data_IF_630556424417
#
_entry.id   IF_630556424417
#
_cell.length_a   1.000
_cell.length_b   1.000
_cell.length_c   1.000
_cell.angle_alpha   90.00
_cell.angle_beta   90.00
_cell.angle_gamma   90.00
#
_symmetry.space_group_name_H-M   'P 1'
#
loop_
_entity.id
_entity.type
_entity.pdbx_description
1 polymer ?
#
# COMPACT_ATOMS: atom_id res chain seq x y z
N UNK A 1 46.22 -30.20 -38.34
CA UNK A 1 47.28 -29.14 -39.43
C UNK A 1 47.53 -27.96 -38.69
N UNK A 2 48.36 -27.98 -38.22
CA UNK A 2 48.49 -26.48 -37.10
C UNK A 2 48.34 -25.13 -38.33
N UNK A 3 47.90 -23.80 -37.31
CA UNK A 3 47.94 -22.51 -37.15
C UNK A 3 47.53 -21.65 -36.21
N UNK A 4 47.93 -21.15 -35.47
CA UNK A 4 49.26 -20.44 -34.89
C UNK A 4 48.83 -19.18 -34.22
N UNK A 5 49.92 -19.60 -32.90
CA UNK A 5 49.24 -18.18 -32.22
C UNK A 5 50.01 -16.57 -31.98
N UNK A 6 49.32 -15.90 -31.61
CA UNK A 6 49.89 -14.68 -31.63
C UNK A 6 49.48 -13.95 -30.18
N UNK A 7 50.89 -13.77 -29.24
CA UNK A 7 51.01 -13.14 -27.69
C UNK A 7 50.94 -11.53 -28.61
N UNK A 8 50.45 -10.93 -27.75
CA UNK A 8 50.64 -9.23 -27.06
C UNK A 8 49.96 -9.05 -26.06
N UNK A 9 50.57 -8.79 -24.97
CA UNK A 9 51.55 -8.20 -24.03
C UNK A 9 50.99 -6.79 -23.15
N UNK A 10 50.33 -6.65 -21.95
CA UNK A 10 50.12 -5.70 -20.92
C UNK A 10 50.96 -4.89 -21.07
N UNK A 11 50.80 -3.56 -20.70
CA UNK A 11 51.79 -2.69 -19.24
C UNK A 11 50.57 -2.27 -18.44
N UNK A 12 51.43 -3.05 -16.83
CA UNK A 12 51.16 -2.42 -15.46
C UNK A 12 51.27 -1.26 -15.63
N UNK A 13 50.57 -0.16 -14.78
CA UNK A 13 50.90 0.99 -14.13
C UNK A 13 49.92 1.17 -13.20
N UNK A 14 51.24 0.99 -11.85
CA UNK A 14 50.79 1.13 -10.49
C UNK A 14 51.20 2.91 -10.28
N UNK A 15 50.09 3.62 -9.16
CA UNK A 15 50.58 4.23 -8.59
C UNK A 15 49.85 4.90 -7.30
N UNK A 16 51.25 4.20 -6.38
CA UNK A 16 50.95 4.56 -4.81
C UNK A 16 51.55 6.05 -4.72
N UNK A 17 50.28 6.31 -3.52
CA UNK A 17 50.97 7.60 -2.94
C UNK A 17 50.09 7.60 -1.59
N UNK A 18 50.99 8.10 -0.73
CA UNK A 18 50.75 7.20 0.97
C UNK A 18 49.78 8.24 1.81
N UNK A 19 49.18 7.72 2.67
CA UNK A 19 49.13 8.26 3.90
C UNK A 19 48.82 9.87 4.66
N UNK A 20 48.41 10.10 5.23
CA UNK A 20 48.58 10.53 6.84
C UNK A 20 46.87 11.16 7.06
N UNK A 21 47.00 10.52 8.60
CA UNK A 21 46.11 11.15 9.87
C UNK A 21 44.85 11.44 10.10
N UNK A 22 44.33 10.54 11.33
CA UNK A 22 43.21 11.02 12.17
C UNK A 22 42.92 12.11 12.62
N UNK A 23 42.07 12.42 13.38
CA UNK A 23 41.72 13.26 14.68
C UNK A 23 40.83 14.83 14.49
N UNK A 24 40.05 15.47 15.17
CA UNK A 24 39.29 14.78 16.16
C UNK A 24 38.10 15.69 16.77
N UNK A 25 37.28 15.14 17.48
CA UNK A 25 35.93 16.11 18.04
C UNK A 25 36.29 17.33 18.30
N UNK A 26 36.16 18.62 18.09
CA UNK A 26 36.52 19.68 18.71
C UNK A 26 34.24 20.21 19.34
N UNK A 27 34.04 19.88 20.34
CA UNK A 27 32.90 21.02 20.99
C UNK A 27 33.46 21.85 21.41
N UNK A 28 33.09 23.36 21.46
CA UNK A 28 33.01 24.46 21.62
C UNK A 28 32.20 24.67 22.56
N UNK A 29 31.83 24.47 24.29
CA UNK A 29 31.11 25.81 24.70
C UNK A 29 31.88 27.05 24.97
N UNK A 30 30.87 27.62 24.54
CA UNK A 30 31.25 29.52 25.13
C UNK A 30 30.10 30.11 25.79
N UNK A 31 30.03 29.62 26.89
CA UNK A 31 29.29 30.39 28.17
C UNK A 31 29.50 31.99 28.12
N UNK A 32 28.61 32.83 27.83
CA UNK A 32 29.11 34.57 28.55
C UNK A 32 27.77 34.60 28.98
N UNK A 33 28.12 34.75 30.25
CA UNK A 33 27.36 35.40 31.21
C UNK A 33 27.73 36.46 31.68
N UNK A 34 26.75 37.58 30.75
CA UNK A 34 26.64 38.99 31.23
C UNK A 34 25.82 39.73 32.09
N UNK A 35 25.37 39.59 33.41
CA UNK A 35 24.76 40.22 34.31
C UNK A 35 24.71 42.06 34.62
N UNK A 36 23.91 42.75 34.71
CA UNK A 36 23.76 44.27 34.93
C UNK A 36 22.35 45.05 35.10
N UNK A 37 22.03 45.79 35.78
CA UNK A 37 20.55 45.26 36.60
C UNK A 37 19.63 46.90 36.09
N UNK A 38 18.52 46.16 36.70
CA UNK A 38 17.75 47.65 36.72
C UNK A 38 16.29 48.36 35.93
N UNK A 39 15.41 48.31 36.14
CA UNK A 39 14.44 48.55 37.08
C UNK A 39 12.51 48.47 36.27
N UNK A 40 11.39 48.14 36.97
CA UNK A 40 10.33 47.93 36.66
C UNK A 40 9.26 48.99 36.07
N UNK A 41 8.65 48.30 35.61
CA UNK A 41 7.19 48.96 35.04
C UNK A 41 5.83 47.76 35.17
N UNK A 42 4.83 48.24 35.84
CA UNK A 42 3.88 47.33 36.02
C UNK A 42 2.35 47.80 34.70
N UNK A 43 1.54 46.85 34.46
CA UNK A 43 0.49 46.44 33.59
C UNK A 43 0.87 46.20 32.48
N UNK A 44 -0.55 45.65 31.29
CA UNK A 44 -1.35 45.28 31.82
C UNK A 44 -1.86 43.84 30.82
N UNK A 45 -2.70 43.09 30.94
CA UNK A 45 -3.66 42.43 29.65
C UNK A 45 -3.32 41.45 28.94
N UNK A 46 -4.07 40.57 29.45
CA UNK A 46 -4.47 39.44 28.07
C UNK A 46 -4.55 38.63 26.92
N UNK A 47 -3.81 37.77 27.08
CA UNK A 47 -3.89 36.71 25.84
C UNK A 47 -3.66 35.03 26.50
N UNK A 48 -4.31 34.19 26.80
CA UNK A 48 -5.25 33.62 25.59
C UNK A 48 -4.45 32.90 25.10
N UNK A 49 -4.45 31.70 24.64
CA UNK A 49 -3.86 30.79 23.84
C UNK A 49 -2.68 30.54 23.61
N UNK A 50 -2.36 28.75 24.01
CA UNK A 50 -0.95 28.48 24.32
C UNK A 50 -0.42 28.43 22.93
N UNK A 51 0.75 28.29 22.91
CA UNK A 51 1.57 28.03 21.63
C UNK A 51 1.14 27.58 20.79
N UNK A 52 0.97 28.04 19.52
CA UNK A 52 1.15 27.40 18.50
C UNK A 52 2.21 26.61 18.13
N UNK A 53 2.24 25.14 18.14
CA UNK A 53 2.97 24.41 17.82
C UNK A 53 2.95 24.59 16.41
N UNK A 54 4.45 24.73 15.67
CA UNK A 54 4.76 24.69 14.22
C UNK A 54 4.85 23.11 13.94
N UNK A 55 3.77 22.32 13.07
CA UNK A 55 4.01 21.22 13.12
C UNK A 55 5.27 20.80 11.74
N UNK A 56 5.78 20.08 11.75
CA UNK A 56 6.62 19.50 10.75
C UNK A 56 6.10 19.23 9.05
N UNK A 57 5.91 20.64 8.79
CA UNK A 57 5.54 20.76 7.72
C UNK A 57 5.39 22.65 7.01
N UNK A 58 5.55 23.16 8.37
CA UNK A 58 5.18 24.67 8.43
C UNK A 58 4.55 25.61 7.93
N UNK A 59 3.35 24.38 8.01
CA UNK A 59 1.99 25.85 7.91
C UNK A 59 1.54 26.15 9.50
N UNK A 60 1.12 27.18 9.82
CA UNK A 60 1.03 27.23 11.02
C UNK A 60 -0.75 26.43 11.27
N UNK A 61 -0.59 25.84 12.59
CA UNK A 61 -1.63 25.39 13.34
C UNK A 61 -2.50 26.38 13.29
N UNK A 62 -3.45 26.22 13.05
CA UNK A 62 -5.10 27.13 12.50
C UNK A 62 -6.45 26.28 13.02
N UNK A 63 -6.85 26.14 14.72
CA UNK A 63 -7.67 25.48 15.28
C UNK A 63 -9.11 25.71 14.20
N UNK A 64 -9.99 24.71 13.39
CA UNK A 64 -10.78 24.97 13.28
C UNK A 64 -11.73 23.69 13.59
N UNK A 65 -12.95 23.11 14.13
CA UNK A 65 -14.42 22.86 13.95
C UNK A 65 -14.24 21.68 12.78
N UNK A 66 -14.34 22.46 11.14
CA UNK A 66 -14.52 21.76 9.92
C UNK A 66 -13.37 20.65 9.83
N UNK A 67 -11.85 21.25 10.25
CA UNK A 67 -10.73 20.56 10.04
C UNK A 67 -10.70 18.88 10.07
N UNK A 68 -10.26 18.18 9.79
CA UNK A 68 -9.70 16.48 10.37
C UNK A 68 -8.16 16.74 11.01
N UNK A 69 -8.45 16.38 11.95
CA UNK A 69 -6.64 15.85 12.69
C UNK A 69 -6.36 15.08 12.49
N UNK A 70 -5.17 15.84 11.72
CA UNK A 70 -3.56 14.95 10.94
C UNK A 70 -2.43 14.90 12.18
N UNK A 71 -2.50 13.08 12.43
CA UNK A 71 -1.68 12.53 13.02
C UNK A 71 -0.64 12.61 12.33
N UNK A 72 0.12 13.32 13.67
CA UNK A 72 1.65 13.33 13.80
C UNK A 72 1.75 14.62 13.61
N UNK A 73 0.76 15.56 13.67
CA UNK A 73 1.22 16.89 13.24
C UNK A 73 1.64 18.12 14.49
N UNK A 74 1.54 17.11 15.89
CA UNK A 74 1.31 18.22 16.91
C UNK A 74 0.43 19.34 16.89
N UNK A 75 -0.80 19.90 16.24
CA UNK A 75 -1.39 20.34 16.49
C UNK A 75 -3.36 19.71 16.84
N UNK A 76 -3.72 20.70 17.26
CA UNK A 76 -4.93 20.39 17.50
C UNK A 76 -6.13 21.32 16.15
N UNK A 77 -5.70 20.15 15.50
CA UNK A 77 -6.45 20.99 13.92
C UNK A 77 -8.18 21.18 13.91
N UNK A 78 -8.80 20.39 14.77
CA UNK A 78 -10.32 20.57 15.04
C UNK A 78 -10.77 21.17 16.35
N UNK A 79 -9.66 22.16 16.71
CA UNK A 79 -10.02 23.07 18.70
C UNK A 79 -10.86 22.34 19.65
N UNK A 80 -10.86 21.04 19.08
CA UNK A 80 -11.52 20.48 20.58
C UNK A 80 -10.55 20.61 21.79
N UNK A 81 -9.22 20.69 21.83
CA UNK A 81 -8.69 20.94 22.89
C UNK A 81 -7.34 19.73 23.44
N UNK A 82 -7.44 18.81 22.14
CA UNK A 82 -6.27 17.83 22.44
C UNK A 82 -6.10 17.62 20.93
N UNK A 83 -4.52 17.59 21.04
CA UNK A 83 -4.01 17.16 19.94
C UNK A 83 -3.75 15.50 19.59
N UNK A 84 -3.84 15.42 18.09
CA UNK A 84 -3.45 15.17 17.63
C UNK A 84 -4.42 13.21 17.78
N UNK A 85 -5.72 13.36 17.58
CA UNK A 85 -6.50 13.17 18.49
C UNK A 85 -7.71 12.34 17.53
N UNK A 86 -7.53 11.71 16.22
CA UNK A 86 -8.24 11.22 14.93
C UNK A 86 -9.45 10.43 16.33
N UNK A 87 -10.49 10.67 15.51
CA UNK A 87 -11.70 9.53 15.78
C UNK A 87 -11.23 8.02 15.61
N UNK A 88 -11.50 7.27 16.19
CA UNK A 88 -11.48 5.48 16.04
C UNK A 88 -13.25 5.23 15.87
N UNK A 89 -13.31 4.55 15.08
CA UNK A 89 -14.47 3.91 14.61
C UNK A 89 -14.32 2.13 14.06
N UNK A 90 -13.49 1.10 14.47
CA UNK A 90 -13.14 0.33 13.92
C UNK A 90 -13.03 -0.99 14.62
N UNK A 91 -13.88 -0.41 15.98
CA UNK A 91 -13.95 -1.29 17.14
C UNK A 91 -15.63 -2.64 17.08
N UNK A 92 -15.53 -3.57 17.26
CA UNK A 92 -16.54 -4.44 17.41
C UNK A 92 -17.26 -4.23 15.39
N UNK A 93 -16.72 -4.13 14.28
CA UNK A 93 -16.97 -4.44 13.01
C UNK A 93 -17.01 -5.80 12.63
N UNK A 94 -18.47 -5.93 11.95
CA UNK A 94 -18.89 -7.42 11.44
C UNK A 94 -17.60 -7.61 10.67
N UNK A 95 -17.06 -9.19 10.55
CA UNK A 95 -16.08 -9.45 9.81
C UNK A 95 -16.29 -9.64 8.46
N UNK A 96 -17.82 -10.23 7.69
CA UNK A 96 -18.82 -9.66 6.44
C UNK A 96 -19.37 -8.57 6.55
N UNK A 97 -18.44 -7.38 7.26
CA UNK A 97 -19.41 -5.95 7.37
C UNK A 97 -19.78 -5.45 5.70
N UNK A 98 -21.02 -4.53 6.22
CA UNK A 98 -21.04 -3.66 4.70
C UNK A 98 -19.83 -2.75 4.13
N UNK A 99 -20.25 -2.11 2.83
CA UNK A 99 -18.99 -1.11 2.51
C UNK A 99 -18.68 -0.04 3.13
N UNK A 100 -19.53 0.21 4.21
CA UNK A 100 -19.66 1.66 5.04
C UNK A 100 -18.50 1.04 6.37
N UNK A 101 -19.01 -0.39 7.00
CA UNK A 101 -18.10 -0.51 8.24
C UNK A 101 -16.50 -1.06 7.32
N UNK A 102 -16.40 -1.17 6.12
CA UNK A 102 -14.95 -1.58 5.75
C UNK A 102 -14.45 -0.50 5.40
N UNK A 103 -15.46 0.81 5.02
CA UNK A 103 -14.42 1.90 5.36
C UNK A 103 -14.01 2.49 6.62
N UNK A 104 -14.85 1.76 7.66
CA UNK A 104 -14.90 2.51 9.28
C UNK A 104 -12.72 1.47 9.43
N UNK A 105 -12.71 0.42 8.93
CA UNK A 105 -11.87 -0.68 9.36
C UNK A 105 -10.40 0.08 8.06
N UNK A 106 -10.54 1.47 7.64
CA UNK A 106 -9.41 1.66 7.30
C UNK A 106 -8.85 3.16 7.79
N UNK A 107 -9.82 3.21 8.84
CA UNK A 107 -9.48 4.91 9.62
C UNK A 107 -10.80 5.79 9.12
N UNK A 108 -11.76 5.81 8.21
CA UNK A 108 -12.53 6.88 7.89
C UNK A 108 -13.15 6.70 8.66
N UNK A 109 -13.98 7.43 9.75
CA UNK A 109 -14.68 7.30 10.70
C UNK A 109 -15.49 8.70 10.78
N UNK A 110 -15.19 9.71 10.20
CA UNK A 110 -16.04 10.92 9.62
C UNK A 110 -17.16 10.45 9.08
N UNK A 111 -18.61 10.78 9.03
CA UNK A 111 -19.53 11.01 7.93
C UNK A 111 -19.68 12.09 7.69
N UNK A 112 -19.65 12.73 6.08
CA UNK A 112 -19.78 13.97 5.95
C UNK A 112 -20.92 14.94 5.90
N UNK A 113 -22.14 13.73 6.18
CA UNK A 113 -23.11 14.62 6.34
C UNK A 113 -23.42 15.56 8.02
N UNK A 114 -22.44 14.74 8.92
CA UNK A 114 -22.66 15.10 10.18
C UNK A 114 -20.92 15.92 9.80
N UNK A 115 -19.94 16.07 9.55
CA UNK A 115 -18.80 16.64 10.35
C UNK A 115 -18.62 17.63 8.57
N UNK A 116 -19.18 17.46 7.82
CA UNK A 116 -19.26 18.19 6.71
C UNK A 116 -17.31 17.93 5.56
N UNK A 117 -17.33 16.74 6.18
CA UNK A 117 -15.70 15.73 5.36
C UNK A 117 -16.11 14.40 5.79
N UNK A 118 -15.30 13.56 5.25
CA UNK A 118 -15.35 12.11 5.32
C UNK A 118 -16.19 11.36 4.26
N UNK A 119 -16.40 10.57 4.89
CA UNK A 119 -17.19 9.65 3.99
C UNK A 119 -18.82 9.94 3.77
N UNK A 120 -18.81 10.32 2.54
CA UNK A 120 -20.51 10.58 1.66
C UNK A 120 -20.99 9.10 1.49
N UNK A 121 -20.27 8.01 0.61
CA UNK A 121 -20.64 6.49 0.67
C UNK A 121 -19.59 6.08 0.19
N UNK A 122 -20.33 4.51 1.04
CA UNK A 122 -19.57 3.49 0.19
C UNK A 122 -20.25 2.08 -0.08
N UNK A 123 -19.93 1.53 -1.33
CA UNK A 123 -20.58 0.72 -1.93
C UNK A 123 -19.53 -0.65 -2.22
N UNK A 124 -20.05 -2.04 -2.39
CA UNK A 124 -19.23 -3.20 -2.98
C UNK A 124 -19.52 -3.11 -4.17
N UNK A 125 -18.72 -3.19 -5.25
CA UNK A 125 -18.77 -3.92 -7.01
C UNK A 125 -17.89 -4.34 -7.13
N UNK A 126 -18.46 -5.33 -8.51
CA UNK A 126 -17.91 -6.16 -9.46
C UNK A 126 -17.60 -5.60 -10.58
N UNK A 127 -16.01 -4.46 -10.20
CA UNK A 127 -15.54 -3.38 -10.72
C UNK A 127 -16.06 -2.16 -11.03
N UNK A 128 -15.64 -1.33 -11.87
CA UNK A 128 -16.14 0.52 -11.75
C UNK A 128 -17.44 0.31 -12.69
N UNK A 129 -17.98 -0.61 -13.90
CA UNK A 129 -18.74 0.14 -14.93
C UNK A 129 -20.06 -1.34 -14.21
N UNK A 130 -20.05 -1.66 -13.40
CA UNK A 130 -21.34 -2.50 -12.74
C UNK A 130 -21.71 -2.25 -10.80
N UNK A 131 -22.78 -2.52 -10.69
CA UNK A 131 -23.65 -2.42 -9.56
C UNK A 131 -23.64 -3.55 -8.77
N UNK A 132 -23.64 -4.86 -9.33
CA UNK A 132 -23.48 -6.07 -8.94
C UNK A 132 -22.02 -6.11 -7.76
N UNK A 133 -22.67 -6.84 -6.56
CA UNK A 133 -21.92 -6.75 -5.19
C UNK A 133 -20.92 -8.01 -5.25
N UNK A 134 -19.56 -7.86 -4.96
CA UNK A 134 -19.16 -8.78 -5.21
C UNK A 134 -19.26 -10.66 -4.39
N UNK A 135 -19.20 -11.78 -4.82
CA UNK A 135 -19.45 -12.67 -3.82
C UNK A 135 -19.24 -12.68 -2.65
N UNK A 136 -20.32 -13.36 -1.91
CA UNK A 136 -20.29 -13.16 -0.46
C UNK A 136 -18.60 -14.06 0.18
N UNK A 137 -17.85 -13.49 0.45
CA UNK A 137 -16.39 -13.47 1.24
C UNK A 137 -15.21 -13.32 0.79
N UNK A 138 -15.44 -12.72 -0.57
CA UNK A 138 -14.49 -11.52 -1.87
C UNK A 138 -13.70 -10.46 -0.95
N UNK A 139 -14.58 -9.74 0.76
CA UNK A 139 -14.62 -8.88 1.25
C UNK A 139 -14.59 -9.08 2.91
N UNK A 140 -13.87 -8.76 3.75
CA UNK A 140 -13.55 -9.11 5.12
C UNK A 140 -13.13 -7.62 5.57
N UNK A 141 -13.42 -7.99 7.02
CA UNK A 141 -12.45 -6.80 7.80
C UNK A 141 -12.24 -7.88 9.38
N UNK A 142 -11.22 -7.54 9.20
CA UNK A 142 -10.26 -8.63 10.07
C UNK A 142 -8.96 -7.82 11.40
N UNK A 143 -9.24 -8.42 12.25
CA UNK A 143 -8.24 -7.69 13.48
C UNK A 143 -7.08 -8.07 12.92
N UNK A 144 -6.56 -9.10 12.04
CA UNK A 144 -4.88 -9.69 11.62
C UNK A 144 -5.31 -10.56 10.46
N UNK A 145 -3.99 -10.44 9.82
CA UNK A 145 -4.00 -11.27 8.43
C UNK A 145 -2.37 -12.18 8.71
N UNK A 146 -2.55 -13.67 9.07
CA UNK A 146 -1.79 -14.72 9.59
C UNK A 146 -1.37 -14.36 10.90
N UNK A 147 -0.09 -14.19 11.00
CA UNK A 147 0.63 -15.06 12.36
C UNK A 147 0.92 -14.18 13.15
N UNK A 148 1.45 -12.62 11.64
CA UNK A 148 2.19 -11.44 12.50
C UNK A 148 2.09 -10.63 11.84
N UNK A 149 1.13 -10.01 10.89
CA UNK A 149 0.12 -8.73 10.09
C UNK A 149 -1.24 -8.62 11.27
N UNK A 150 -0.98 -7.15 11.65
CA UNK A 150 -2.20 -6.74 12.38
C UNK A 150 -2.09 -5.57 11.40
N UNK A 151 -3.41 -4.55 11.91
CA UNK A 151 -4.06 -3.56 11.38
C UNK A 151 -2.32 -2.55 11.83
N UNK A 152 -2.21 -1.85 10.96
CA UNK A 152 -1.14 -0.26 10.93
C UNK A 152 -2.24 0.30 11.47
N UNK A 153 -3.52 0.80 11.70
CA UNK A 153 -4.11 1.84 12.67
C UNK A 153 -4.98 0.92 13.25
N UNK A 154 -5.48 1.10 14.49
CA UNK A 154 -6.99 0.98 15.09
C UNK A 154 -6.89 -0.34 15.95
N UNK A 155 -8.27 -1.28 15.03
CA UNK A 155 -8.50 -2.67 15.87
C UNK A 155 -8.75 -3.43 14.85
N UNK A 156 -8.15 -3.12 13.46
CA UNK A 156 -9.01 -3.90 12.37
C UNK A 156 -8.58 -3.29 11.25
N UNK A 157 -8.39 -4.43 9.92
CA UNK A 157 -7.68 -4.06 8.59
C UNK A 157 -8.93 -4.33 7.73
N UNK A 158 -8.93 -3.83 7.06
CA UNK A 158 -9.83 -4.52 5.09
C UNK A 158 -9.85 -5.65 4.69
N UNK A 159 -10.01 -6.36 4.16
CA UNK A 159 -9.18 -7.46 3.12
C UNK A 159 -10.24 -7.48 1.92
N UNK A 160 -9.35 -7.35 0.70
CA UNK A 160 -9.95 -7.34 -0.67
C UNK A 160 -9.61 -9.36 -0.87
N UNK A 161 -10.38 -9.96 -2.08
CA UNK A 161 -9.71 -11.22 -2.37
C UNK A 161 -10.44 -11.34 -3.41
N UNK A 162 -9.82 -11.89 -4.75
CA UNK A 162 -10.12 -12.78 -5.45
C UNK A 162 -11.03 -14.61 -5.14
N UNK A 163 -10.35 -14.56 -4.28
CA UNK A 163 -11.17 -15.90 -3.30
C UNK A 163 -11.73 -15.46 -2.06
N UNK A 164 -11.31 -15.70 -1.13
CA UNK A 164 -11.94 -15.61 0.20
C UNK A 164 -10.76 -14.43 1.17
N UNK A 165 -11.37 -13.52 1.17
CA UNK A 165 -10.85 -12.03 1.89
C UNK A 165 -10.53 -12.82 3.32
N UNK A 166 -10.02 -14.08 3.62
CA UNK A 166 -9.51 -14.33 5.41
C UNK A 166 -8.23 -14.91 5.29
N UNK A 167 -7.79 -15.45 6.53
CA UNK A 167 -6.62 -16.40 6.68
C UNK A 167 -7.15 -17.55 6.59
N UNK A 168 -6.11 -17.76 5.08
CA UNK A 168 -6.39 -19.59 4.76
C UNK A 168 -8.19 -19.54 4.63
N UNK A 169 -8.20 -20.88 3.74
CA UNK A 169 -9.80 -21.05 3.46
C UNK A 169 -10.13 -21.95 4.75
N UNK A 170 -9.83 -21.22 5.59
CA UNK A 170 -10.35 -21.77 7.13
C UNK A 170 -12.21 -21.82 6.80
N UNK A 171 -13.25 -20.94 6.14
CA UNK A 171 -14.00 -21.22 5.99
C UNK A 171 -14.97 -22.64 4.89
N UNK A 172 -13.75 -23.23 4.52
CA UNK A 172 -14.44 -24.30 3.56
C UNK A 172 -13.39 -25.39 4.26
N UNK A 173 -12.86 -25.31 5.22
CA UNK A 173 -12.07 -26.42 6.20
C UNK A 173 -10.84 -27.07 4.86
N UNK A 174 -10.50 -26.19 3.98
CA UNK A 174 -9.48 -26.58 2.95
C UNK A 174 -8.32 -27.01 3.29
N UNK A 175 -7.49 -27.57 3.17
CA UNK A 175 -5.86 -27.42 3.29
C UNK A 175 -5.50 -27.37 1.97
N UNK A 176 -6.08 -26.89 1.08
CA UNK A 176 -5.68 -26.80 -0.08
C UNK A 176 -4.66 -25.09 -0.24
N UNK A 177 -4.02 -24.62 -1.46
CA UNK A 177 -3.68 -23.46 -1.77
C UNK A 177 -4.82 -22.22 -1.56
N UNK A 178 -4.37 -21.36 -1.35
CA UNK A 178 -5.03 -20.19 -1.52
C UNK A 178 -4.95 -20.22 -3.14
N UNK A 179 -6.16 -20.02 -3.62
CA UNK A 179 -6.43 -20.23 -5.23
C UNK A 179 -7.04 -21.84 -5.44
N UNK A 180 -8.04 -22.12 -4.78
CA UNK A 180 -8.36 -23.93 -5.35
C UNK A 180 -9.74 -23.53 -5.03
N UNK A 181 -10.53 -22.57 -4.68
CA UNK A 181 -11.81 -22.26 -4.29
C UNK A 181 -12.63 -22.22 -5.41
N UNK A 182 -13.00 -23.67 -6.17
CA UNK A 182 -14.07 -23.16 -7.29
C UNK A 182 -15.51 -22.53 -6.66
N UNK A 183 -15.96 -22.55 -5.46
CA UNK A 183 -16.65 -22.21 -5.30
C UNK A 183 -17.25 -19.72 -5.68
N UNK A 184 -15.77 -19.94 -5.24
CA UNK A 184 -15.80 -18.27 -6.03
C UNK A 184 -15.74 -17.60 -7.61
N UNK A 185 -14.61 -18.72 -7.80
CA UNK A 185 -14.54 -18.62 -9.50
C UNK A 185 -15.72 -18.18 -10.26
N UNK A 186 -15.38 -17.07 -11.10
CA UNK A 186 -16.09 -16.60 -12.32
C UNK A 186 -15.82 -17.83 -13.15
N UNK A 187 -17.17 -18.29 -14.10
CA UNK A 187 -17.28 -19.04 -15.09
C UNK A 187 -16.96 -18.74 -16.49
N UNK A 188 -16.95 -17.27 -16.66
CA UNK A 188 -16.55 -16.34 -17.58
C UNK A 188 -15.76 -14.99 -17.27
N UNK A 189 -14.76 -14.48 -17.94
CA UNK A 189 -13.75 -13.49 -17.86
C UNK A 189 -15.53 -12.16 -17.79
N UNK A 190 -15.43 -11.38 -17.14
CA UNK A 190 -15.97 -10.31 -16.66
C UNK A 190 -15.62 -8.69 -17.47
N UNK A 191 -14.31 -8.71 -17.54
CA UNK A 191 -13.82 -7.37 -18.26
C UNK A 191 -14.27 -6.21 -17.71
N UNK A 192 -14.59 -5.90 -16.09
CA UNK A 192 -15.58 -4.99 -15.62
C UNK A 192 -14.31 -3.89 -15.02
N UNK A 193 -13.24 -4.01 -15.35
CA UNK A 193 -11.71 -2.92 -14.68
C UNK A 193 -12.02 -1.62 -15.88
N UNK A 194 -11.03 -0.71 -15.54
CA UNK A 194 -10.87 0.36 -15.94
C UNK A 194 -10.36 -0.02 -17.47
N UNK A 195 -10.74 1.21 -18.27
CA UNK A 195 -10.13 1.34 -19.55
C UNK A 195 -8.75 1.38 -19.66
N UNK A 196 -7.71 0.71 -20.36
CA UNK A 196 -6.06 0.26 -20.19
C UNK A 196 -5.64 -0.47 -18.88
N UNK A 197 -6.79 -1.42 -18.22
CA UNK A 197 -6.62 -2.44 -17.66
C UNK A 197 -7.02 -3.71 -18.28
N UNK A 198 -6.22 -4.96 -17.64
CA UNK A 198 -4.99 -5.19 -17.29
C UNK A 198 -3.91 -4.57 -17.90
N UNK A 199 -2.87 -4.02 -17.16
CA UNK A 199 -1.60 -3.61 -17.80
C UNK A 199 -0.94 -4.46 -17.36
N UNK A 200 0.72 -5.21 -18.29
CA UNK A 200 1.42 -5.33 -17.72
C UNK A 200 2.49 -4.73 -17.55
N UNK A 201 3.79 -5.15 -16.48
CA UNK A 201 4.81 -4.44 -16.38
C UNK A 201 5.62 -4.63 -17.62
N UNK A 202 6.48 -3.17 -17.69
CA UNK A 202 7.36 -3.14 -18.79
C UNK A 202 8.07 -4.33 -19.07
N UNK A 203 8.68 -4.93 -18.23
CA UNK A 203 9.60 -5.93 -18.42
C UNK A 203 8.92 -7.49 -18.06
N UNK A 204 7.68 -7.52 -18.29
CA UNK A 204 6.88 -8.89 -18.50
C UNK A 204 5.57 -8.55 -18.96
N UNK A 205 6.04 -8.34 -20.60
CA UNK A 205 4.94 -7.98 -21.71
C UNK A 205 3.95 -9.09 -21.90
N UNK A 206 2.74 -8.90 -21.67
CA UNK A 206 1.74 -9.74 -21.80
C UNK A 206 0.77 -8.67 -22.57
N UNK A 207 -0.34 -9.53 -23.38
CA UNK A 207 -1.40 -9.18 -23.86
C UNK A 207 -2.91 -9.84 -23.25
N UNK A 208 -2.56 -10.12 -22.15
CA UNK A 208 -3.95 -10.65 -22.03
C UNK A 208 -5.04 -9.48 -20.91
N UNK A 209 -6.17 -10.19 -21.60
CA UNK A 209 -7.13 -9.02 -20.99
C UNK A 209 -8.58 -9.10 -20.52
N UNK A 210 -8.76 -10.98 -20.35
CA UNK A 210 -9.46 -11.47 -19.34
C UNK A 210 -9.53 -11.11 -18.32
N UNK A 211 -10.34 -10.62 -17.24
CA UNK A 211 -10.07 -10.53 -16.02
C UNK A 211 -11.17 -11.34 -15.41
N UNK A 212 -11.34 -12.22 -14.17
CA UNK A 212 -11.82 -12.87 -13.26
C UNK A 212 -12.03 -12.42 -11.74
N UNK A 213 -13.37 -12.51 -11.14
CA UNK A 213 -13.28 -12.79 -9.54
C UNK A 213 -12.86 -11.05 -9.39
N UNK A 214 -13.17 -9.77 -10.00
CA UNK A 214 -13.13 -8.55 -10.18
C UNK A 214 -13.95 -8.24 -8.31
N UNK A 215 -13.20 -7.36 -7.68
CA UNK A 215 -13.79 -7.12 -6.71
C UNK A 215 -13.34 -5.43 -6.45
N UNK A 216 -14.44 -4.56 -6.05
CA UNK A 216 -14.33 -3.17 -6.02
C UNK A 216 -14.92 -2.32 -4.67
N UNK A 217 -13.89 -1.80 -3.55
CA UNK A 217 -14.31 -0.93 -2.61
C UNK A 217 -14.52 0.36 -3.22
N UNK A 218 -16.04 0.92 -3.61
CA UNK A 218 -15.69 2.05 -4.17
C UNK A 218 -16.27 2.74 -3.21
N UNK A 219 -15.37 4.21 -2.74
CA UNK A 219 -15.65 5.13 -1.67
C UNK A 219 -15.98 6.42 -2.49
N UNK A 220 -17.17 7.08 -2.10
CA UNK A 220 -17.08 8.68 -2.32
C UNK A 220 -16.33 9.25 -0.81
N UNK A 221 -15.65 9.98 -1.19
CA UNK A 221 -15.30 11.13 -0.15
C UNK A 221 -15.14 12.46 -0.29
N UNK A 222 -15.68 13.37 0.58
CA UNK A 222 -15.22 14.41 0.68
C UNK A 222 -14.01 14.86 1.67
N UNK A 223 -13.29 15.63 1.19
CA UNK A 223 -11.84 16.36 1.78
C UNK A 223 -12.15 17.35 2.82
N UNK A 224 -11.74 17.42 3.86
CA UNK A 224 -11.64 18.31 5.22
C UNK A 224 -10.70 19.56 4.23
N UNK A 225 -11.09 20.47 5.09
CA UNK A 225 -10.77 22.08 5.00
C UNK A 225 -9.34 22.22 4.64
N UNK A 226 -8.34 21.43 5.68
CA UNK A 226 -7.05 21.53 5.93
C UNK A 226 -6.58 20.08 5.40
N UNK A 227 -6.93 19.32 4.26
CA UNK A 227 -6.04 18.61 3.89
C UNK A 227 -6.24 19.01 2.22
N UNK A 228 -4.76 18.08 2.04
CA UNK A 228 -4.36 18.62 0.42
C UNK A 228 -4.26 17.54 -0.24
N UNK A 229 -4.40 16.20 0.47
CA UNK A 229 -3.93 15.19 0.16
C UNK A 229 -4.47 13.55 1.09
N UNK A 230 -4.38 12.54 0.01
CA UNK A 230 -4.86 11.27 0.89
C UNK A 230 -3.77 10.36 1.10
N UNK A 231 -3.56 9.37 1.85
CA UNK A 231 -2.65 8.34 1.78
C UNK A 231 -3.51 6.97 2.50
N UNK A 232 -3.00 5.96 2.48
CA UNK A 232 -3.38 4.59 2.73
C UNK A 232 -2.31 3.68 2.69
N UNK A 233 -2.44 2.64 3.54
CA UNK A 233 -1.31 1.47 3.31
C UNK A 233 -2.15 0.19 3.04
N UNK A 234 -1.56 -0.49 2.05
CA UNK A 234 -1.51 -1.77 1.70
C UNK A 234 -0.65 -3.12 1.73
N UNK A 235 -1.19 -3.96 1.62
CA UNK A 235 -0.15 -5.14 1.47
C UNK A 235 -0.63 -6.30 0.28
N UNK A 236 -0.26 -6.23 -1.05
CA UNK A 236 -0.71 -7.33 -1.96
C UNK A 236 0.10 -8.75 -1.74
N UNK A 237 -0.81 -9.63 -2.23
CA UNK A 237 -0.56 -11.24 -1.87
C UNK A 237 -1.07 -11.84 -2.99
N UNK A 238 0.09 -13.05 -3.16
CA UNK A 238 -0.62 -13.75 -4.58
C UNK A 238 0.03 -14.98 -4.97
N UNK A 239 -1.25 -16.12 -5.34
CA UNK A 239 -0.20 -17.45 -5.29
C UNK A 239 0.16 -17.41 -6.64
N UNK A 240 0.02 -16.55 -7.75
CA UNK A 240 0.86 -16.66 -8.73
C UNK A 240 2.14 -16.74 -8.88
N UNK A 241 2.70 -16.06 -7.51
CA UNK A 241 4.49 -16.56 -7.07
C UNK A 241 4.71 -17.59 -6.70
N UNK A 242 5.56 -18.44 -7.20
CA UNK A 242 6.52 -18.14 -8.04
C UNK A 242 6.46 -18.14 -9.67
N UNK A 243 5.65 -19.36 -9.51
CA UNK A 243 5.89 -20.11 -11.24
C UNK A 243 4.69 -19.22 -12.06
N UNK A 244 4.35 -18.23 -12.17
CA UNK A 244 3.68 -17.70 -13.14
C UNK A 244 4.02 -16.16 -13.50
N UNK A 245 5.41 -15.95 -12.64
CA UNK A 245 6.22 -14.54 -12.71
C UNK A 245 5.92 -14.40 -14.44
N UNK A 246 5.65 -13.42 -15.11
CA UNK A 246 6.03 -12.63 -16.74
C UNK A 246 5.09 -13.74 -17.29
N UNK A 247 4.12 -14.02 -16.45
CA UNK A 247 3.31 -14.88 -17.78
C UNK A 247 1.90 -13.73 -18.24
N UNK A 248 0.81 -14.56 -18.90
CA UNK A 248 -0.40 -14.34 -18.87
C UNK A 248 -1.40 -13.97 -17.38
N UNK A 249 -1.20 -14.95 -16.54
CA UNK A 249 -1.31 -15.05 -15.05
C UNK A 249 -1.45 -13.91 -14.37
N UNK A 250 -1.84 -12.71 -14.66
CA UNK A 250 -0.94 -11.20 -13.56
C UNK A 250 -1.91 -10.64 -12.82
N UNK A 251 -2.61 -11.19 -12.07
CA UNK A 251 -3.54 -10.80 -11.11
C UNK A 251 -2.37 -9.54 -10.38
N UNK A 252 -3.50 -8.54 -10.43
CA UNK A 252 -3.38 -7.08 -10.25
C UNK A 252 -4.20 -6.25 -9.18
N UNK A 253 -3.59 -5.19 -8.36
CA UNK A 253 -4.14 -4.34 -7.90
C UNK A 253 -4.62 -2.86 -7.71
N UNK A 254 -5.18 -2.30 -8.38
CA UNK A 254 -5.00 -0.82 -8.25
C UNK A 254 -6.49 -0.05 -7.29
N UNK A 255 -5.71 1.29 -7.04
CA UNK A 255 -6.00 2.55 -6.26
C UNK A 255 -6.63 3.51 -7.37
N UNK A 256 -7.78 3.26 -7.94
CA UNK A 256 -8.50 4.18 -8.73
C UNK A 256 -8.87 5.55 -8.58
N UNK A 257 -8.05 6.78 -8.72
CA UNK A 257 -8.87 7.78 -8.40
C UNK A 257 -8.84 8.82 -8.86
N UNK A 258 -10.59 9.39 -8.68
CA UNK A 258 -11.00 10.72 -9.39
C UNK A 258 -10.94 11.69 -8.55
N UNK A 259 -10.40 12.81 -8.69
CA UNK A 259 -9.97 14.14 -8.10
C UNK A 259 -9.92 15.51 -9.36
N UNK A 260 -9.67 16.20 -8.44
CA UNK A 260 -9.81 17.18 -9.57
C UNK A 260 -8.10 17.69 -9.42
N UNK A 261 -7.65 17.59 -8.27
CA UNK A 261 -5.92 17.62 -7.96
C UNK A 261 -5.37 17.05 -8.39
N UNK A 262 -6.05 15.46 -9.04
CA UNK A 262 -5.15 14.82 -9.42
C UNK A 262 -5.58 14.30 -11.36
N UNK A 263 -4.47 14.45 -11.82
CA UNK A 263 -5.00 14.28 -13.64
C UNK A 263 -6.09 15.11 -14.22
N UNK A 264 -5.61 16.43 -14.06
CA UNK A 264 -6.67 17.15 -14.66
C UNK A 264 -8.28 16.53 -14.42
N UNK A 265 -8.56 15.74 -12.84
CA UNK A 265 -9.73 15.05 -12.78
C UNK A 265 -9.98 14.01 -13.87
N UNK A 266 -9.01 13.36 -14.24
CA UNK A 266 -9.68 12.24 -15.49
C UNK A 266 -8.60 10.68 -14.20
N UNK A 267 -9.93 10.02 -13.79
CA UNK A 267 -9.09 8.75 -13.48
C UNK A 267 -8.02 7.95 -13.57
N UNK A 268 -7.43 7.79 -12.56
CA UNK A 268 -6.33 6.45 -12.94
C UNK A 268 -5.82 6.32 -11.79
N UNK A 269 -4.84 5.04 -12.08
CA UNK A 269 -4.10 4.74 -10.64
C UNK A 269 -3.12 5.32 -10.24
N UNK A 270 -3.27 5.13 -8.66
CA UNK A 270 -2.40 5.64 -7.12
C UNK A 270 -1.22 4.72 -7.34
N UNK A 271 -1.54 3.55 -7.42
CA UNK A 271 -0.71 2.43 -6.72
C UNK A 271 0.25 1.87 -7.47
N UNK A 272 1.60 2.10 -7.84
CA UNK A 272 2.10 1.62 -8.57
C UNK A 272 4.14 1.42 -8.36
N UNK A 273 4.68 0.68 -8.99
CA UNK A 273 5.85 0.83 -8.39
C UNK A 273 6.79 2.47 -9.39
N UNK A 274 7.98 2.11 -9.14
CA UNK A 274 8.87 3.16 -9.57
C UNK A 274 9.11 3.66 -11.15
N UNK A 275 9.00 2.16 -11.55
CA UNK A 275 8.34 2.59 -13.25
C UNK A 275 7.13 2.39 -13.79
N UNK A 276 5.83 2.90 -12.99
CA UNK A 276 4.61 3.10 -13.47
C UNK A 276 4.28 1.80 -13.66
N UNK A 277 4.38 0.72 -13.51
CA UNK A 277 3.97 -0.89 -13.87
C UNK A 277 2.96 -0.46 -12.41
N UNK A 278 1.79 -1.18 -12.62
CA UNK A 278 0.65 -1.44 -11.66
C UNK A 278 1.25 -1.78 -10.52
N UNK A 279 0.26 -2.67 -9.49
CA UNK A 279 0.55 -3.88 -8.50
C UNK A 279 0.56 -4.75 -8.70
N UNK A 280 1.40 -5.66 -8.96
CA UNK A 280 0.65 -6.80 -9.87
C UNK A 280 1.54 -7.76 -9.24
N UNK A 281 1.76 -9.25 -9.94
CA UNK A 281 2.80 -10.25 -9.56
C UNK A 281 3.87 -10.14 -10.56
N UNK A 282 3.99 -8.98 -11.03
CA UNK A 282 5.56 -8.84 -11.81
C UNK A 282 6.04 -7.48 -11.07
N UNK A 283 5.49 -6.86 -10.15
CA UNK A 283 5.70 -5.28 -9.51
C UNK A 283 7.05 -5.35 -9.01
N UNK A 284 7.82 -4.19 -8.87
CA UNK A 284 9.36 -4.34 -8.26
C UNK A 284 9.13 -4.44 -6.82
N UNK A 285 7.85 -4.35 -5.98
CA UNK A 285 7.85 -4.03 -4.63
C UNK A 285 7.92 -5.55 -3.56
N UNK A 286 7.63 -6.87 -4.40
CA UNK A 286 8.02 -8.22 -4.27
C UNK A 286 9.12 -8.41 -3.25
N UNK A 287 8.53 -8.50 -2.14
CA UNK A 287 9.78 -8.73 -1.25
C UNK A 287 9.77 -10.03 0.14
N UNK A 288 8.09 -10.15 0.19
CA UNK A 288 8.10 -11.35 1.01
C UNK A 288 7.97 -12.40 0.79
N UNK A 289 9.04 -13.04 0.21
CA UNK A 289 8.44 -14.59 -0.46
C UNK A 289 9.89 -15.76 0.03
N UNK A 290 9.95 -16.55 -0.88
CA UNK A 290 11.17 -16.81 -0.40
C UNK A 290 12.27 -16.82 -1.12
N UNK A 291 13.38 -16.54 -0.41
CA UNK A 291 14.56 -16.26 -1.19
C UNK A 291 15.17 -17.35 -1.76
N UNK A 292 15.90 -16.99 -2.73
CA UNK A 292 16.85 -17.68 -3.86
C UNK A 292 16.33 -18.93 -4.60
N UNK A 293 14.86 -18.22 -4.57
CA UNK A 293 14.39 -19.42 -5.63
C UNK A 293 14.06 -19.03 -6.80
N UNK A 294 13.67 -19.41 -7.93
CA UNK A 294 13.69 -19.71 -9.68
C UNK A 294 12.23 -19.03 -9.34
N UNK A 295 12.18 -18.04 -10.06
CA UNK A 295 10.98 -17.41 -10.47
C UNK A 295 10.34 -17.60 -11.90
N UNK A 296 9.44 -17.22 -12.66
CA UNK A 296 8.99 -17.50 -13.65
C UNK A 296 9.02 -18.90 -14.36
N UNK A 297 8.77 -19.85 -13.43
CA UNK A 297 9.42 -21.10 -14.22
C UNK A 297 8.00 -22.04 -14.89
N UNK A 298 6.25 -21.84 -14.97
CA UNK A 298 5.66 -22.26 -15.65
C UNK A 298 6.11 -21.74 -17.02
N UNK A 299 5.70 -20.82 -17.56
CA UNK A 299 5.54 -20.48 -18.75
C UNK A 299 6.37 -19.08 -19.41
N UNK A 300 7.29 -18.32 -18.11
CA UNK A 300 7.81 -17.20 -18.19
C UNK A 300 8.99 -17.67 -19.02
N UNK A 301 9.15 -15.72 -19.77
CA UNK A 301 10.55 -15.68 -20.52
C UNK A 301 11.40 -15.19 -19.91
N UNK A 302 11.38 -15.78 -18.52
CA UNK A 302 12.89 -15.44 -17.97
C UNK A 302 13.30 -16.32 -16.56
N UNK A 303 13.60 -17.09 -16.28
CA UNK A 303 14.41 -17.94 -14.54
C UNK A 303 15.46 -17.60 -13.92
N UNK A 304 14.41 -15.94 -13.32
CA UNK A 304 15.42 -15.28 -12.55
C UNK A 304 15.76 -16.15 -10.98
N UNK A 305 16.60 -15.75 -10.43
CA UNK A 305 16.69 -15.95 -8.60
C UNK A 305 15.62 -14.47 -7.83
N UNK A 306 15.01 -14.95 -6.81
CA UNK A 306 13.83 -13.95 -6.14
C UNK A 306 14.90 -13.47 -5.40
N UNK A 307 15.02 -12.25 -4.54
CA UNK A 307 15.73 -11.65 -3.71
C UNK A 307 15.09 -11.77 -2.49
N UNK A 308 14.20 -11.10 -2.04
CA UNK A 308 12.92 -11.53 -0.80
C UNK A 308 13.45 -11.20 0.13
N UNK A 309 14.08 -9.55 0.49
CA UNK A 309 14.88 -9.31 1.16
C UNK A 309 14.00 -9.48 2.49
N UNK A 310 12.75 -9.19 2.73
CA UNK A 310 11.49 -9.71 3.64
C UNK A 310 11.76 -11.07 4.47
N UNK A 311 12.29 -11.79 3.15
CA UNK A 311 12.07 -13.24 3.86
C UNK A 311 10.12 -14.00 3.78
N UNK A 312 10.31 -14.80 3.60
CA UNK A 312 8.49 -15.32 4.09
C UNK A 312 8.00 -15.39 5.03
N UNK A 313 8.42 -14.61 5.95
CA UNK A 313 8.13 -14.33 7.59
C UNK A 313 6.70 -14.08 7.88
N UNK A 314 6.28 -12.85 6.96
CA UNK A 314 4.78 -12.27 6.90
C UNK A 314 4.08 -13.20 6.09
N UNK A 315 4.05 -14.34 5.35
CA UNK A 315 3.58 -15.01 4.40
C UNK A 315 3.20 -16.20 5.70
N UNK A 316 3.62 -16.37 7.15
CA UNK A 316 3.40 -17.56 8.14
C UNK A 316 1.98 -17.47 8.31
N UNK A 317 0.65 -18.31 8.27
CA UNK A 317 -0.83 -18.29 8.38
C UNK A 317 -1.85 -17.85 7.64
N UNK A 318 -1.10 -16.96 6.57
CA UNK A 318 -1.76 -16.53 5.32
C UNK A 318 -2.58 -17.43 4.55
N UNK A 319 -1.77 -18.57 4.51
CA UNK A 319 -2.32 -19.27 3.54
C UNK A 319 -0.74 -18.87 2.06
N UNK A 320 -0.52 -18.36 2.37
CA UNK A 320 0.70 -17.98 0.87
C UNK A 320 1.72 -18.76 1.63
N UNK A 321 2.07 -19.57 2.64
CA UNK A 321 3.77 -19.82 3.07
C UNK A 321 3.84 -20.90 2.60
N UNK A 322 2.93 -22.14 1.99
CA UNK A 322 2.83 -23.19 2.21
C UNK A 322 3.95 -23.80 1.28
N UNK A 323 4.87 -24.18 1.78
CA UNK A 323 6.30 -24.57 1.55
C UNK A 323 6.41 -26.18 -0.04
N UNK A 324 6.66 -26.04 -0.96
CA UNK A 324 6.27 -26.95 -2.43
C UNK A 324 7.41 -26.86 -3.33
N UNK A 325 7.41 -27.52 -4.34
CA UNK A 325 8.48 -27.20 -5.41
C UNK A 325 7.82 -26.84 -6.50
N UNK A 326 6.93 -25.73 -6.40
CA UNK A 326 6.27 -24.71 -7.34
C UNK A 326 7.00 -24.77 -8.59
N UNK A 327 8.42 -24.62 -8.74
CA UNK A 327 8.81 -24.78 -9.68
C UNK A 327 10.06 -26.04 -10.12
N UNK A 328 9.44 -27.43 -9.56
CA UNK A 328 9.70 -28.75 -9.27
C UNK A 328 10.46 -28.89 -10.62
N UNK A 329 9.60 -29.01 -11.88
CA UNK A 329 10.85 -28.97 -13.27
C UNK A 329 11.73 -28.47 -13.48
N UNK A 330 11.78 -27.20 -13.05
CA UNK A 330 13.18 -26.58 -13.16
C UNK A 330 14.40 -26.02 -12.14
N UNK A 331 14.01 -26.72 -10.68
CA UNK A 331 14.35 -26.19 -9.69
C UNK A 331 14.03 -27.67 -8.47
N UNK A 332 14.93 -27.95 -7.40
CA UNK A 332 15.02 -29.15 -6.66
C UNK A 332 14.66 -27.78 -5.04
N UNK A 333 14.67 -26.61 -5.43
CA UNK A 333 14.13 -25.60 -4.40
C UNK A 333 12.95 -25.24 -3.65
N UNK A 334 12.58 -25.72 -2.70
CA UNK A 334 11.17 -25.35 -2.40
C UNK A 334 11.27 -24.04 -2.47
N UNK A 335 10.41 -23.54 -2.02
CA UNK A 335 9.73 -22.11 -2.04
C UNK A 335 8.01 -22.29 -1.41
N UNK A 336 7.51 -21.03 -1.02
CA UNK A 336 6.25 -20.45 -0.63
C UNK A 336 5.54 -20.41 -1.60
N UNK A 337 3.70 -21.16 -1.67
CA UNK A 337 3.13 -20.98 -2.92
C UNK A 337 2.54 -19.77 -3.14
N UNK A 338 3.44 -18.63 -2.53
CA UNK A 338 2.80 -17.28 -2.78
C UNK A 338 3.82 -15.89 -2.50
N UNK A 339 3.72 -15.30 -2.67
CA UNK A 339 4.72 -13.70 -2.15
C UNK A 339 4.14 -12.67 -2.48
N UNK A 340 4.20 -11.91 -1.13
CA UNK A 340 3.42 -10.37 -0.80
C UNK A 340 4.61 -9.07 -1.26
N UNK A 341 3.82 -7.83 -1.65
CA UNK A 341 4.33 -7.17 -1.56
C UNK A 341 5.20 -6.59 0.03
N UNK A 342 4.77 -7.11 1.12
CA UNK A 342 4.50 -6.26 2.09
C UNK A 342 4.30 -4.86 2.07
N UNK A 343 3.93 -4.19 3.36
CA UNK A 343 3.07 -2.97 3.28
C UNK A 343 4.04 -2.06 2.45
N UNK A 344 2.78 -1.19 1.84
CA UNK A 344 3.34 0.05 1.16
C UNK A 344 2.40 0.95 1.83
N UNK A 345 2.62 2.38 1.18
CA UNK A 345 1.80 3.65 1.53
C UNK A 345 1.43 4.21 -0.12
N UNK A 346 0.53 4.26 -0.63
CA UNK A 346 0.17 5.24 -1.83
C UNK A 346 -0.40 6.33 -0.96
N UNK A 347 0.22 7.35 -1.32
CA UNK A 347 -0.53 8.49 -1.58
C UNK A 347 -1.35 9.58 -2.51
N UNK A 348 -2.12 10.75 -2.82
CA UNK A 348 -2.39 11.08 -3.92
C UNK A 348 -2.94 12.58 -3.68
N UNK A 349 -2.67 13.47 -4.36
CA UNK A 349 -3.40 14.82 -4.27
C UNK A 349 -5.47 14.75 -4.09
N UNK A 350 -5.39 16.12 -3.36
CA UNK A 350 -7.19 16.18 -3.36
C UNK A 350 -7.27 17.45 -3.10
N UNK A 351 -8.28 18.31 -3.76
CA UNK A 351 -8.55 19.96 -3.22
C UNK A 351 -8.96 19.64 -2.26
N UNK A 352 -9.23 20.70 -1.15
CA UNK A 352 -9.56 20.94 0.13
C UNK A 352 -10.85 21.22 -0.27
N UNK A 353 -11.57 20.37 0.72
CA UNK A 353 -13.46 20.78 0.63
C UNK A 353 -14.07 19.78 -0.67
N UNK A 354 -13.33 19.45 -1.69
CA UNK A 354 -13.83 18.24 -2.86
C UNK A 354 -14.63 17.06 -2.60
N UNK A 355 -15.57 16.84 -3.22
CA UNK A 355 -15.84 15.42 -3.51
C UNK A 355 -15.06 14.72 -4.25
N UNK A 356 -14.52 13.50 -3.72
CA UNK A 356 -13.92 13.00 -5.11
C UNK A 356 -14.27 11.40 -4.66
N UNK A 357 -13.80 10.55 -5.28
CA UNK A 357 -13.98 9.22 -5.45
C UNK A 357 -12.41 8.07 -5.56
N UNK A 358 -12.16 7.39 -4.74
CA UNK A 358 -11.68 6.19 -4.50
C UNK A 358 -11.90 4.98 -4.80
N UNK A 359 -11.25 4.11 -5.31
CA UNK A 359 -11.70 2.95 -6.09
C UNK A 359 -10.73 1.72 -5.49
N UNK A 360 -10.79 0.67 -4.97
CA UNK A 360 -9.93 0.03 -4.59
C UNK A 360 -10.07 -1.68 -5.19
N UNK A 361 -8.82 -1.76 -5.99
CA UNK A 361 -9.73 -2.87 -7.43
C UNK A 361 -8.64 -4.10 -7.01
N UNK A 362 -9.29 -5.13 -7.14
CA UNK A 362 -8.79 -6.53 -7.24
C UNK A 362 -9.12 -7.78 -8.52
N UNK A 363 -8.13 -8.21 -8.80
CA UNK A 363 -8.83 -9.21 -10.03
C UNK A 363 -8.07 -10.72 -10.65
N UNK A 364 -8.27 -11.35 -10.92
CA UNK A 364 -7.33 -12.24 -11.34
C UNK A 364 -7.48 -12.01 -13.21
N UNK A 365 -6.26 -12.42 -13.55
CA UNK A 365 -6.05 -12.36 -15.25
C UNK A 365 -5.59 -13.33 -15.56
N UNK A 366 -6.29 -13.82 -17.02
CA UNK A 366 -6.20 -15.14 -17.80
C UNK A 366 -6.93 -15.83 -16.97
N UNK A 367 -7.36 -16.45 -15.57
CA UNK A 367 -8.47 -17.44 -15.50
C UNK A 367 -8.99 -16.79 -13.74
N UNK A 368 -9.19 -17.89 -13.58
CA UNK A 368 -9.89 -17.40 -11.74
C UNK A 368 -9.38 -18.52 -10.59
N UNK A 369 -8.35 -19.15 -11.35
CA UNK A 369 -7.93 -20.19 -10.65
C UNK A 369 -6.95 -20.22 -9.27
N UNK A 370 -5.53 -19.27 -9.41
CA UNK A 370 -5.40 -19.16 -8.68
C UNK A 370 -5.52 -17.48 -7.46
N UNK A 371 -5.48 -17.28 -6.01
CA UNK A 371 -6.97 -16.33 -5.76
C UNK A 371 -5.49 -15.06 -5.11
N UNK A 372 -5.49 -13.93 -5.29
CA UNK A 372 -4.67 -12.86 -4.86
C UNK A 372 -5.83 -12.35 -3.72
N UNK A 373 -4.76 -11.62 -2.36
CA UNK A 373 -5.65 -10.59 -1.53
C UNK A 373 -4.71 -9.40 -1.54
N UNK A 374 -5.65 -8.39 -1.09
CA UNK A 374 -4.85 -7.02 -0.63
C UNK A 374 -5.74 -6.55 0.79
N UNK A 375 -4.49 -6.79 1.24
CA UNK A 375 -5.30 -5.73 3.16
C UNK A 375 -5.05 -4.54 2.69
N UNK A 376 -5.53 -3.54 3.36
CA UNK A 376 -5.95 -2.17 2.77
C UNK A 376 -6.48 -1.71 4.48
N UNK A 377 -5.42 -0.46 4.65
CA UNK A 377 -5.46 0.08 6.44
C UNK A 377 -4.98 1.32 6.35
N UNK A 378 -5.38 2.12 7.65
CA UNK A 378 -4.60 3.54 8.04
C UNK A 378 -4.80 4.75 6.58
N UNK A 379 -5.68 4.53 6.47
CA UNK A 379 -6.56 5.78 5.40
C UNK A 379 -6.56 7.07 6.46
N UNK A 380 -5.48 7.99 5.77
CA UNK A 380 -5.08 9.62 6.82
C UNK A 380 -5.40 10.65 5.28
N UNK A 381 -5.69 11.85 6.09
CA UNK A 381 -5.69 13.06 5.59
C UNK A 381 -4.49 13.36 5.47
N UNK A 382 -3.71 13.97 4.56
CA UNK A 382 -2.64 14.58 4.20
C UNK A 382 -2.44 16.07 3.72
N UNK A 383 -1.78 16.60 4.97
CA UNK A 383 -1.84 18.27 5.09
C UNK A 383 -0.38 18.45 4.29
N UNK A 384 -0.49 19.33 3.50
CA UNK A 384 0.55 20.27 2.32
C UNK A 384 0.34 19.46 1.04
N UNK A 385 1.53 20.18 0.66
CA UNK A 385 1.20 19.55 -0.81
C UNK A 385 1.83 18.00 -1.29
N UNK A 386 0.83 17.25 -1.85
CA UNK A 386 1.25 15.72 -2.11
C UNK A 386 1.39 15.25 -3.43
N UNK A 387 2.27 14.57 -3.39
CA UNK A 387 2.75 13.87 -4.69
C UNK A 387 2.22 12.19 -4.57
N UNK A 388 1.94 12.37 -6.04
CA UNK A 388 1.05 10.73 -6.13
C UNK A 388 2.09 9.75 -5.93
N UNK A 389 2.70 9.03 -5.23
CA UNK A 389 3.57 8.31 -5.27
C UNK A 389 3.25 6.68 -4.12
N UNK A 390 4.11 5.54 -4.18
CA UNK A 390 3.96 4.69 -3.60
C UNK A 390 5.09 3.99 -3.28
N UNK A 391 5.63 4.11 -1.76
CA UNK A 391 6.85 3.72 -1.06
C UNK A 391 6.56 2.70 0.10
N UNK A 392 7.16 2.17 0.64
CA UNK A 392 7.78 1.63 1.70
C UNK A 392 7.28 2.84 2.72
N UNK A 393 6.24 2.25 3.72
CA UNK A 393 6.19 2.73 4.98
C UNK A 393 6.98 3.27 5.86
N UNK A 394 7.10 4.97 6.10
CA UNK A 394 8.29 5.58 6.75
C UNK A 394 8.47 4.84 8.42
#
# INVERSE_FOLDING_TARGET
MKRLALFAAVPVVLSLAAACSSSTRSNVFEDDAGTGPGSPTPGDGGSLFGDGGVGPGGDPCVPNPANAEIPGNNCDDDGDGKVDNPPACDTGLARNGNATEFAKSLGICADAAQKGYGLVSATYTRGTTTTTAPRAGQTGILPKFGNVIVPREGATLGVISTGWAREFNQDTGSTQLFGQNAQLWDTAPSRTVPAGFPKAAAACPSTETDTYDVVDVKLVLKAPPNAKGIAFDFNFFTSEWPAFVCTDYNDSFIAYLSSKAFNGGKPDNISFDAQKNPVSVNNGFFDRCTPNTIIGCADGPTTTRSQCPGGPGELAGTGFAKEDLWCGPFSNTRSSAGGATGWLTSTAPVEPGETFTLEFLLWDTGDADLDSVTLLDNFRWVQGDTKTETARPR
#
